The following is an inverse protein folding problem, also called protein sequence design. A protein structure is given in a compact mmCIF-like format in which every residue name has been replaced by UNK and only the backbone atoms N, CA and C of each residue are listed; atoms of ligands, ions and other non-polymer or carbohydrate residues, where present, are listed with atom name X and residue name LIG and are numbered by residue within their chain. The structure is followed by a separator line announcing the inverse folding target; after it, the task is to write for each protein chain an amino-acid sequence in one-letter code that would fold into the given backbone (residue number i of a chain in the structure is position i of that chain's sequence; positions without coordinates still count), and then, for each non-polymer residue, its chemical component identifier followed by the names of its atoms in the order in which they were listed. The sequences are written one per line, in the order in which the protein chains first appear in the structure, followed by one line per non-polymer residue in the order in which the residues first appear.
data_IF_377761930635
#
_entry.id   IF_377761930635
#
_cell.length_a   1.000
_cell.length_b   1.000
_cell.length_c   1.000
_cell.angle_alpha   90.00
_cell.angle_beta   90.00
_cell.angle_gamma   90.00
#
_symmetry.space_group_name_H-M   'P 1'
#
loop_
_entity.id
_entity.type
_entity.pdbx_description
1 polymer ?
#
# COMPACT_ATOMS: atom_id res chain seq x y z
N UNK A 1 1.68 14.64 -6.85
CA UNK A 1 2.61 15.44 -5.64
C UNK A 1 3.93 15.84 -5.44
N UNK A 2 4.59 16.59 -6.12
CA UNK A 2 6.42 16.29 -5.86
C UNK A 2 6.68 16.72 -4.52
N UNK A 3 7.96 16.36 -3.97
CA UNK A 3 8.33 16.70 -2.85
C UNK A 3 8.17 17.86 -1.71
N UNK A 4 8.84 18.81 -2.82
CA UNK A 4 8.71 20.16 -2.11
C UNK A 4 7.38 20.72 -1.63
N UNK A 5 6.40 19.96 -3.01
CA UNK A 5 4.73 20.91 -2.20
C UNK A 5 4.59 20.53 -0.90
N UNK A 6 4.71 19.13 -0.84
CA UNK A 6 4.32 18.24 0.09
C UNK A 6 4.91 19.05 1.97
N UNK A 7 6.21 19.28 1.46
CA UNK A 7 6.76 20.20 2.68
C UNK A 7 6.07 21.80 2.63
N UNK A 8 5.90 22.33 1.12
CA UNK A 8 5.74 23.51 1.66
C UNK A 8 3.70 23.92 2.31
N UNK A 9 3.40 22.57 2.26
CA UNK A 9 1.70 22.42 2.48
C UNK A 9 2.35 22.13 4.46
N UNK A 10 3.34 21.00 4.61
CA UNK A 10 3.48 21.01 6.02
C UNK A 10 3.67 22.10 6.88
N UNK A 11 4.60 23.04 5.98
CA UNK A 11 5.68 24.14 6.84
C UNK A 11 4.51 25.26 6.91
N UNK A 12 3.29 25.64 6.12
CA UNK A 12 2.34 26.83 6.49
C UNK A 12 1.51 25.83 7.86
N UNK A 13 1.24 24.64 7.96
CA UNK A 13 0.91 24.22 9.51
C UNK A 13 1.47 24.28 10.30
N UNK A 14 2.61 24.48 10.14
CA UNK A 14 3.55 24.16 11.35
C UNK A 14 4.66 25.96 11.78
N UNK A 15 5.38 25.71 12.33
CA UNK A 15 6.34 26.15 12.94
C UNK A 15 7.88 26.43 12.26
N UNK A 16 8.10 27.02 10.90
CA UNK A 16 9.45 26.68 10.32
C UNK A 16 10.73 26.51 11.20
N UNK A 17 10.64 27.70 12.48
CA UNK A 17 11.86 27.96 12.71
C UNK A 17 11.82 26.60 14.10
N UNK A 18 10.83 26.55 14.62
CA UNK A 18 10.86 25.11 15.66
C UNK A 18 11.24 24.19 14.58
N UNK A 19 11.06 23.72 13.59
CA UNK A 19 11.65 22.86 12.84
C UNK A 19 12.90 22.77 12.45
N UNK A 20 13.64 24.09 12.05
CA UNK A 20 15.21 24.15 12.02
C UNK A 20 15.55 23.93 13.02
N UNK A 21 15.07 24.72 14.25
CA UNK A 21 15.56 24.19 15.52
C UNK A 21 15.77 22.65 15.84
N UNK A 22 14.45 21.77 15.86
CA UNK A 22 14.52 20.16 16.28
C UNK A 22 15.86 19.63 15.24
N UNK A 23 15.72 19.88 13.92
CA UNK A 23 16.54 19.54 12.72
C UNK A 23 17.96 19.70 12.82
N UNK A 24 18.30 20.68 13.97
CA UNK A 24 19.62 20.82 13.98
C UNK A 24 20.05 22.01 12.24
N UNK A 25 19.16 22.34 11.63
CA UNK A 25 19.24 23.41 10.27
C UNK A 25 19.32 24.87 10.51
N UNK A 26 19.69 24.99 9.71
CA UNK A 26 18.92 26.29 9.58
C UNK A 26 17.52 26.95 9.31
N UNK A 27 17.09 28.36 9.02
CA UNK A 27 15.69 28.08 9.09
C UNK A 27 15.55 28.74 7.38
N UNK A 28 16.74 29.23 6.63
CA UNK A 28 16.94 29.23 5.19
C UNK A 28 16.74 27.98 4.56
N UNK A 29 17.26 27.00 5.32
CA UNK A 29 17.50 25.82 4.81
C UNK A 29 15.68 24.89 4.71
N UNK A 30 15.66 25.21 5.70
CA UNK A 30 13.88 24.73 5.68
C UNK A 30 13.05 25.75 4.69
N UNK A 31 13.14 26.63 4.48
CA UNK A 31 12.61 27.14 2.89
C UNK A 31 12.77 26.73 2.22
N UNK A 32 14.68 26.56 1.87
CA UNK A 32 14.52 25.71 0.52
C UNK A 32 14.23 24.71 -0.20
N UNK A 33 14.36 23.49 1.46
CA UNK A 33 13.22 22.50 1.07
C UNK A 33 11.72 22.70 0.24
N UNK A 34 11.07 23.49 0.57
CA UNK A 34 9.97 23.62 0.04
C UNK A 34 10.04 24.47 -1.48
N UNK A 35 11.02 24.86 -1.87
CA UNK A 35 11.16 25.50 -3.24
C UNK A 35 11.33 24.25 -4.25
N UNK A 36 10.63 25.12 -5.69
CA UNK A 36 11.33 24.05 -6.77
C UNK A 36 12.46 23.57 -6.49
N UNK A 37 12.81 22.82 -7.32
CA UNK A 37 14.46 22.46 -7.86
C UNK A 37 14.84 22.96 -9.22
N UNK A 38 13.53 23.87 -9.86
CA UNK A 38 14.27 24.38 -11.37
C UNK A 38 14.72 25.96 -11.17
N UNK A 39 15.16 25.91 -10.05
CA UNK A 39 16.14 27.57 -9.72
C UNK A 39 17.24 26.95 -9.84
N UNK A 40 18.21 28.15 -10.86
CA UNK A 40 19.47 28.05 -10.06
C UNK A 40 20.39 27.60 -8.66
N UNK A 41 19.06 27.60 -7.89
CA UNK A 41 19.50 27.90 -6.61
C UNK A 41 20.60 26.15 -6.29
N UNK A 42 21.48 26.10 -5.51
CA UNK A 42 22.54 25.54 -4.92
C UNK A 42 21.94 23.84 -4.54
N UNK A 43 21.72 22.73 -4.78
CA UNK A 43 21.44 21.08 -4.96
C UNK A 43 21.41 20.52 -2.94
N UNK A 44 20.40 21.38 -2.60
CA UNK A 44 20.08 21.12 -1.45
C UNK A 44 18.98 20.33 -1.25
N UNK A 45 19.32 18.91 -1.26
CA UNK A 45 18.14 18.05 -1.45
C UNK A 45 17.42 17.53 -0.37
N UNK A 46 16.22 17.95 -0.15
CA UNK A 46 15.16 17.83 0.78
C UNK A 46 15.23 16.52 1.43
N UNK A 47 14.95 16.35 2.51
CA UNK A 47 14.65 15.54 3.31
C UNK A 47 14.01 13.92 2.63
N UNK A 48 12.74 14.46 2.00
CA UNK A 48 11.80 13.48 1.19
C UNK A 48 12.84 12.68 -0.13
N UNK A 49 13.29 13.93 -0.79
CA UNK A 49 13.83 13.23 -1.81
C UNK A 49 15.22 12.13 -1.47
N UNK A 50 15.99 12.17 -0.52
CA UNK A 50 17.04 11.64 0.11
C UNK A 50 16.77 10.53 0.92
N UNK A 51 15.58 10.24 1.43
CA UNK A 51 15.04 9.07 1.68
C UNK A 51 14.57 8.02 0.43
N UNK A 52 14.08 8.65 -0.25
CA UNK A 52 13.86 8.21 -1.90
C UNK A 52 14.43 7.60 -2.27
N UNK A 53 15.99 8.81 -2.41
CA UNK A 53 17.01 8.13 -3.08
C UNK A 53 17.32 6.58 -2.72
N UNK A 54 17.88 7.35 -0.99
CA UNK A 54 18.26 5.51 -0.35
C UNK A 54 17.21 4.39 -0.92
N UNK A 55 16.04 4.46 -0.65
CA UNK A 55 15.13 3.46 -0.67
C UNK A 55 15.46 2.95 -2.27
N UNK A 56 15.84 3.60 -3.29
CA UNK A 56 15.74 3.10 -5.09
C UNK A 56 17.07 2.29 -4.72
N UNK A 57 17.78 3.10 -4.31
CA UNK A 57 19.35 2.67 -4.68
C UNK A 57 19.63 1.37 -3.39
N UNK A 58 18.94 1.20 -2.25
CA UNK A 58 18.79 -0.17 -1.32
C UNK A 58 18.15 -0.84 -1.89
N UNK A 59 17.03 -0.44 -2.94
CA UNK A 59 15.69 -1.22 -3.31
C UNK A 59 14.74 -2.38 -1.91
N UNK A 60 15.51 -1.09 -0.58
CA UNK A 60 14.97 -1.86 0.33
C UNK A 60 13.96 -1.18 1.09
N UNK A 61 12.86 -2.03 1.01
CA UNK A 61 11.54 -1.21 1.84
C UNK A 61 11.34 -0.75 3.60
N UNK A 62 12.11 -1.24 4.18
CA UNK A 62 12.37 -1.16 5.84
C UNK A 62 12.43 0.27 5.85
N UNK A 63 12.90 1.26 5.02
CA UNK A 63 12.69 2.31 5.53
C UNK A 63 11.53 3.14 5.53
N UNK A 64 10.74 2.97 4.31
CA UNK A 64 9.59 3.34 4.46
C UNK A 64 8.43 2.56 5.87
N UNK A 65 9.03 1.51 5.74
CA UNK A 65 8.01 0.53 6.96
C UNK A 65 8.11 1.08 8.13
N UNK A 66 9.25 1.91 8.79
CA UNK A 66 9.83 2.26 9.43
C UNK A 66 9.94 2.99 9.82
N UNK A 67 9.30 4.31 8.80
CA UNK A 67 8.37 5.65 8.57
C UNK A 67 7.26 5.81 9.33
N UNK A 68 6.64 4.66 8.60
CA UNK A 68 4.96 4.30 8.40
C UNK A 68 4.76 4.19 10.42
N UNK A 69 5.33 3.31 10.91
CA UNK A 69 5.60 2.85 12.04
C UNK A 69 5.93 3.35 13.17
N UNK A 70 6.27 4.54 12.93
CA UNK A 70 6.77 5.82 13.81
C UNK A 70 6.05 6.91 13.94
N UNK A 71 4.64 6.96 12.89
CA UNK A 71 3.53 7.62 12.76
C UNK A 71 2.36 6.93 13.22
N UNK A 72 2.30 5.72 13.58
CA UNK A 72 1.34 5.09 14.30
C UNK A 72 0.99 4.27 13.27
N UNK A 73 1.22 4.37 11.80
CA UNK A 73 0.94 3.42 10.31
C UNK A 73 1.64 2.25 10.31
N UNK A 74 1.44 2.07 8.57
CA UNK A 74 2.38 1.13 7.95
C UNK A 74 2.15 1.32 6.87
N UNK A 75 2.81 0.86 5.88
CA UNK A 75 2.98 0.63 4.52
C UNK A 75 2.71 -0.43 3.77
N UNK A 76 1.40 0.10 3.17
CA UNK A 76 0.91 -1.17 1.91
C UNK A 76 1.52 -0.73 0.65
N UNK A 77 2.53 -1.56 0.33
CA UNK A 77 2.69 -1.76 -0.96
C UNK A 77 1.79 -1.92 -2.37
N UNK A 78 1.46 -1.13 -3.07
CA UNK A 78 0.67 -1.36 -4.06
C UNK A 78 0.96 -2.36 -5.20
N UNK A 79 0.34 -3.19 -5.54
CA UNK A 79 0.76 -4.51 -6.13
C UNK A 79 1.59 -4.08 -7.31
N UNK A 80 2.91 -4.87 -7.74
CA UNK A 80 3.59 -4.31 -9.39
C UNK A 80 2.72 -4.98 -10.53
N UNK A 81 1.85 -5.95 -10.37
CA UNK A 81 1.29 -6.53 -11.22
C UNK A 81 0.14 -6.06 -11.61
N UNK A 82 -0.05 -5.27 -12.72
CA UNK A 82 -1.26 -4.82 -13.77
C UNK A 82 -1.95 -6.41 -14.64
N UNK A 83 -2.19 -7.63 -13.30
CA UNK A 83 -2.54 -8.27 -13.72
C UNK A 83 -4.13 -7.95 -13.34
N UNK A 84 -4.96 -7.15 -13.73
CA UNK A 84 -6.22 -7.13 -13.81
C UNK A 84 -6.13 -8.87 -14.12
N UNK A 85 -7.50 -9.45 -13.12
CA UNK A 85 -7.51 -10.83 -13.29
C UNK A 85 -8.75 -9.90 -14.75
N UNK A 86 -8.67 -10.12 -15.95
CA UNK A 86 -9.57 -9.92 -17.00
C UNK A 86 -10.77 -10.20 -17.15
N UNK A 87 -11.92 -9.62 -16.85
CA UNK A 87 -13.26 -9.18 -16.58
C UNK A 87 -14.15 -9.73 -15.65
N UNK A 88 -13.57 -9.69 -14.55
CA UNK A 88 -14.74 -10.11 -13.16
C UNK A 88 -14.07 -9.90 -11.91
N UNK A 89 -15.14 -8.57 -11.64
CA UNK A 89 -15.40 -8.10 -10.29
C UNK A 89 -15.53 -9.05 -9.16
N UNK A 90 -16.28 -10.00 -9.75
CA UNK A 90 -17.00 -11.17 -8.78
C UNK A 90 -15.59 -11.78 -8.25
N UNK A 91 -14.84 -12.66 -9.01
CA UNK A 91 -13.23 -13.43 -7.96
C UNK A 91 -12.45 -12.75 -7.36
N UNK A 92 -12.32 -10.65 -7.66
CA UNK A 92 -12.33 -10.07 -7.07
C UNK A 92 -12.39 -9.80 -5.80
N UNK A 93 -13.85 -9.73 -5.69
CA UNK A 93 -14.46 -9.73 -4.22
C UNK A 93 -14.43 -10.55 -3.40
N UNK A 94 -14.47 -12.30 -4.61
CA UNK A 94 -14.28 -13.33 -3.11
C UNK A 94 -12.83 -13.67 -2.89
N UNK A 95 -11.63 -13.12 -3.65
CA UNK A 95 -10.49 -12.99 -3.13
C UNK A 95 -10.23 -12.29 -1.81
N UNK A 96 -10.75 -11.23 -1.91
CA UNK A 96 -10.74 -10.28 -0.52
C UNK A 96 -11.52 -10.89 0.71
N UNK A 97 -12.86 -11.70 0.63
CA UNK A 97 -13.67 -12.56 1.53
C UNK A 97 -12.92 -13.03 2.23
N UNK A 98 -12.08 -14.49 1.02
CA UNK A 98 -10.92 -15.44 1.56
C UNK A 98 -9.74 -14.97 2.40
N UNK A 99 -9.40 -14.00 1.94
CA UNK A 99 -8.09 -13.01 2.64
C UNK A 99 -8.65 -12.85 4.27
N UNK A 100 -9.82 -11.97 3.89
CA UNK A 100 -10.10 -12.14 5.30
C UNK A 100 -10.89 -13.51 6.30
N UNK A 101 -11.55 -14.09 5.74
CA UNK A 101 -11.57 -15.63 5.86
C UNK A 101 -9.95 -16.36 6.45
N UNK A 102 -9.24 -16.40 6.20
CA UNK A 102 -7.75 -16.93 6.34
C UNK A 102 -7.23 -16.01 7.74
N UNK A 103 -7.48 -14.62 7.51
CA UNK A 103 -7.18 -13.71 8.84
C UNK A 103 -8.12 -14.12 9.81
N UNK A 104 -9.06 -14.18 10.12
CA UNK A 104 -10.16 -14.77 11.49
C UNK A 104 -9.85 -15.89 11.42
N UNK A 105 -9.33 -17.01 10.74
CA UNK A 105 -8.95 -18.06 11.25
C UNK A 105 -7.74 -18.30 11.85
N UNK A 106 -6.47 -17.25 11.67
CA UNK A 106 -5.16 -17.06 12.27
C UNK A 106 -5.36 -16.35 13.74
N UNK A 107 -6.58 -15.62 13.46
CA UNK A 107 -6.89 -14.39 14.72
C UNK A 107 -7.74 -15.74 16.33
N UNK A 108 -8.68 -16.36 15.29
CA UNK A 108 -9.27 -17.41 16.31
C UNK A 108 -8.40 -18.33 16.68
N UNK A 109 -7.11 -18.99 15.83
CA UNK A 109 -6.30 -20.00 16.52
C UNK A 109 -5.87 -19.67 17.41
N UNK A 110 -5.09 -17.99 17.28
CA UNK A 110 -4.04 -17.36 18.27
C UNK A 110 -4.79 -16.89 19.60
N UNK A 111 -6.26 -16.95 19.99
CA UNK A 111 -7.13 -16.74 20.74
C UNK A 111 -7.88 -17.74 21.38
N UNK A 112 -7.35 -18.98 20.69
CA UNK A 112 -7.26 -20.36 21.66
C UNK A 112 -7.68 -20.69 23.07
N UNK A 113 -6.12 -19.75 22.91
CA UNK A 113 -5.48 -20.55 24.91
C UNK A 113 -5.76 -19.22 25.38
N UNK A 114 -6.39 -18.06 24.90
CA UNK A 114 -6.80 -16.91 25.41
C UNK A 114 -5.05 -16.07 25.85
N UNK A 115 -4.10 -16.40 25.01
CA UNK A 115 -2.67 -16.01 25.65
C UNK A 115 -2.28 -15.88 24.57
N UNK A 116 -2.32 -14.50 23.54
CA UNK A 116 -1.18 -13.96 22.76
C UNK A 116 0.29 -13.87 22.44
N UNK A 117 0.51 -14.78 22.21
CA UNK A 117 2.55 -14.94 22.04
C UNK A 117 3.07 -13.67 21.21
N UNK A 118 3.96 -12.93 20.99
CA UNK A 118 4.83 -12.48 20.13
C UNK A 118 5.01 -13.27 18.97
N UNK A 119 4.90 -14.40 18.60
CA UNK A 119 4.98 -14.61 17.60
C UNK A 119 3.71 -14.93 16.54
N UNK A 120 2.54 -15.18 17.17
CA UNK A 120 1.49 -14.91 17.08
C UNK A 120 1.03 -13.26 16.27
N UNK A 121 1.17 -12.80 16.98
CA UNK A 121 0.75 -11.29 17.24
C UNK A 121 1.29 -10.79 15.87
N UNK A 122 2.97 -11.41 15.73
CA UNK A 122 3.45 -11.07 14.14
C UNK A 122 2.59 -11.71 13.29
N UNK A 123 2.11 -12.70 13.49
CA UNK A 123 1.62 -13.65 12.30
C UNK A 123 0.40 -12.96 11.37
N UNK A 124 -0.65 -12.69 13.23
CA UNK A 124 -1.74 -11.63 12.61
C UNK A 124 -1.34 -10.55 11.99
N UNK A 125 -0.60 -9.39 12.27
CA UNK A 125 0.40 -8.41 12.04
C UNK A 125 0.31 -8.73 10.37
N UNK A 126 1.05 -10.08 9.97
CA UNK A 126 1.39 -10.42 8.50
C UNK A 126 -0.12 -11.02 7.60
N UNK A 127 -0.52 -11.32 8.58
CA UNK A 127 -2.22 -11.88 7.34
C UNK A 127 -2.91 -10.36 7.29
N UNK A 128 -2.94 -9.86 7.93
CA UNK A 128 -3.35 -8.47 8.44
C UNK A 128 -2.68 -7.54 7.21
N UNK A 129 -1.91 -6.95 6.87
CA UNK A 129 -1.03 -6.84 5.81
C UNK A 129 -1.08 -7.49 4.64
N UNK A 130 -1.57 -8.73 4.33
CA UNK A 130 -1.86 -9.28 2.69
C UNK A 130 -2.99 -8.49 2.53
N UNK A 131 -4.57 -9.07 3.59
CA UNK A 131 -5.23 -8.96 3.14
C UNK A 131 -5.55 -7.08 2.47
N UNK A 132 -5.01 -5.93 3.49
CA UNK A 132 -4.88 -4.58 3.28
C UNK A 132 -4.19 -4.46 1.89
N UNK A 133 -3.63 -5.24 1.39
CA UNK A 133 -2.67 -5.15 0.14
C UNK A 133 -3.44 -5.50 -1.32
N UNK A 134 -4.34 -6.67 -0.95
CA UNK A 134 -5.23 -6.90 -1.62
C UNK A 134 -6.83 -6.21 -2.13
N UNK A 135 -7.06 -5.65 -0.84
CA UNK A 135 -8.09 -4.61 -0.69
C UNK A 135 -7.55 -3.66 -1.50
N UNK A 136 -6.42 -2.70 -1.41
CA UNK A 136 -5.87 -1.80 -2.12
C UNK A 136 -6.11 -1.92 -3.35
N UNK A 137 -5.12 -3.24 -4.03
CA UNK A 137 -5.24 -3.47 -5.34
C UNK A 137 -6.65 -3.58 -5.74
N UNK A 138 -7.72 -3.87 -5.45
CA UNK A 138 -9.06 -3.66 -5.42
C UNK A 138 -9.35 -2.08 -5.90
N UNK A 139 -9.21 -1.41 -5.06
CA UNK A 139 -9.93 0.58 -4.75
C UNK A 139 -8.76 0.80 -6.06
N UNK A 140 -7.72 0.70 -6.38
CA UNK A 140 -6.60 0.97 -7.24
C UNK A 140 -7.56 0.93 -8.68
N UNK A 141 -7.77 -0.82 -9.01
CA UNK A 141 -8.31 -0.80 -10.08
C UNK A 141 -9.84 -0.40 -10.81
N UNK A 142 -9.96 -0.07 -9.32
CA UNK A 142 -11.86 0.45 -9.65
C UNK A 142 -11.05 2.01 -9.86
N UNK A 143 -10.34 3.09 -9.31
CA UNK A 143 -10.04 4.18 -9.44
C UNK A 143 -9.17 4.54 -11.32
N UNK A 144 -8.88 3.06 -11.79
CA UNK A 144 -8.22 3.29 -12.98
C UNK A 144 -9.34 3.08 -13.72
N UNK A 145 -10.51 2.99 -13.49
CA UNK A 145 -11.41 2.60 -14.35
C UNK A 145 -11.67 2.15 -15.21
N UNK A 146 -11.17 0.73 -14.71
CA UNK A 146 -11.02 -0.38 -16.07
C UNK A 146 -12.28 -1.24 -15.79
N UNK A 147 -13.68 -0.92 -16.03
CA UNK A 147 -14.74 -1.32 -15.98
C UNK A 147 -15.37 -1.73 -17.39
N UNK A 148 -14.74 -1.42 -18.35
CA UNK A 148 -14.63 -1.24 -20.26
C UNK A 148 -14.98 -2.22 -20.84
N UNK A 149 -14.97 -3.06 -19.98
CA UNK A 149 -13.90 -5.06 -21.17
C UNK A 149 -15.27 -5.67 -20.50
N UNK A 150 -15.79 -5.24 -19.40
CA UNK A 150 -17.32 -6.45 -18.65
C UNK A 150 -18.75 -6.13 -19.53
N UNK A 151 -18.69 -5.55 -20.78
CA UNK A 151 -19.88 -5.59 -21.68
C UNK A 151 -20.04 -6.27 -22.86
N UNK A 152 -18.96 -7.15 -23.44
CA UNK A 152 -19.01 -7.75 -24.60
C UNK A 152 -18.56 -9.03 -24.46
N UNK A 153 -18.31 -9.78 -22.91
CA UNK A 153 -18.15 -11.31 -23.20
C UNK A 153 -18.93 -11.72 -21.95
N UNK A 154 -20.01 -12.03 -22.20
CA UNK A 154 -20.91 -12.82 -21.04
C UNK A 154 -20.37 -14.35 -20.84
N UNK A 155 -20.24 -14.68 -19.86
CA UNK A 155 -19.15 -16.67 -20.18
C UNK A 155 -20.42 -17.31 -20.19
N UNK A 156 -19.68 -17.99 -21.41
CA UNK A 156 -20.89 -19.29 -21.62
C UNK A 156 -20.86 -19.71 -21.05
N UNK A 157 -22.25 -20.00 -20.04
CA UNK A 157 -22.77 -20.85 -19.38
C UNK A 157 -23.17 -22.50 -20.07
N UNK A 158 -22.68 -23.70 -20.28
CA UNK A 158 -22.69 -24.56 -19.98
C UNK A 158 -22.01 -25.48 -21.50
N UNK A 159 -20.63 -26.13 -20.66
CA UNK A 159 -20.78 -27.41 -21.22
C UNK A 159 -19.33 -27.99 -20.36
N UNK A 160 -19.72 -28.31 -19.12
CA UNK A 160 -18.97 -28.96 -18.52
C UNK A 160 -20.15 -30.29 -17.69
N UNK A 161 -19.95 -31.43 -18.20
CA UNK A 161 -20.37 -32.95 -17.94
C UNK A 161 -22.04 -33.31 -17.95
N UNK A 162 -21.80 -33.74 -19.29
CA UNK A 162 -23.17 -35.20 -19.16
C UNK A 162 -22.34 -36.14 -18.89
N UNK A 163 -22.37 -36.95 -18.03
CA UNK A 163 -21.97 -38.04 -17.69
C UNK A 163 -22.95 -38.84 -17.61
N UNK A 164 -22.65 -40.06 -19.14
CA UNK A 164 -23.82 -40.67 -19.48
C UNK A 164 -23.54 -42.05 -18.55
N UNK A 165 -24.75 -42.28 -17.39
CA UNK A 165 -24.84 -43.62 -17.41
C UNK A 165 -24.83 -45.16 -18.77
N UNK A 166 -23.76 -45.73 -18.62
CA UNK A 166 -23.82 -46.78 -19.33
C UNK A 166 -25.02 -48.09 -18.00
N UNK A 167 -25.22 -48.70 -19.05
CA UNK A 167 -26.51 -49.37 -18.91
C UNK A 167 -26.85 -50.53 -17.51
N UNK A 168 -28.14 -50.60 -17.57
CA UNK A 168 -28.80 -52.00 -18.31
C UNK A 168 -29.57 -51.54 -17.86
#
# INVERSE_FOLDING_TARGET
MQSHEVLREVFKGSSPKQIAAELGVSLSMVYKWAESPEGEGSGATNPLDRIHAMIRVTNNRQLVQWLCEKAGGFFIQNPKEKHPHPEFLIPATNGIVQEFADLLSVIAVAAADNHISKQESKDIRRRWEDLKSVTECFVKCCEEGNFSRLRDHPPKLGEMSVAQPADE
#
